data_IF_443926383085
#
_entry.id   IF_443926383085
#
_cell.length_a   1.000
_cell.length_b   1.000
_cell.length_c   1.000
_cell.angle_alpha   90.00
_cell.angle_beta   90.00
_cell.angle_gamma   90.00
#
_symmetry.space_group_name_H-M   'P 1'
#
loop_
_entity.id
_entity.type
_entity.pdbx_description
1 polymer ?
#
# COMPACT_ATOMS: atom_id res chain seq x y z
N UNK A 1 -9.07 -19.44 4.13
CA UNK A 1 -8.93 -18.94 2.20
C UNK A 1 -7.53 -17.90 2.32
N UNK A 2 -6.92 -18.54 1.19
CA UNK A 2 -5.50 -17.57 0.94
C UNK A 2 -6.50 -16.71 0.40
N UNK A 3 -5.45 -15.56 0.46
CA UNK A 3 -5.41 -13.94 -0.06
C UNK A 3 -5.88 -14.18 -1.66
N UNK A 4 -6.41 -13.79 -1.99
CA UNK A 4 -6.62 -13.77 -4.00
C UNK A 4 -6.51 -12.05 -4.20
N UNK A 5 -5.39 -11.69 -4.67
CA UNK A 5 -5.67 -10.81 -5.30
C UNK A 5 -6.65 -10.43 -6.26
N UNK A 6 -7.31 -9.21 -6.40
CA UNK A 6 -8.76 -8.49 -6.58
C UNK A 6 -7.69 -7.78 -8.47
N UNK A 7 -6.48 -7.46 -8.19
CA UNK A 7 -5.84 -6.46 -8.48
C UNK A 7 -4.70 -7.03 -9.59
N UNK A 8 -5.14 -7.09 -10.87
CA UNK A 8 -4.18 -7.56 -12.49
C UNK A 8 -2.94 -6.76 -11.84
N UNK A 9 -1.52 -7.05 -11.78
CA UNK A 9 -0.55 -6.22 -11.44
C UNK A 9 0.50 -6.74 -13.06
N UNK A 10 1.04 -5.31 -13.54
CA UNK A 10 1.44 -5.97 -14.44
C UNK A 10 2.96 -5.17 -14.80
N UNK A 11 4.14 -5.22 -15.17
CA UNK A 11 5.41 -4.45 -15.81
C UNK A 11 6.17 -4.26 -14.72
N UNK A 12 6.52 -6.45 -14.14
CA UNK A 12 7.11 -6.52 -13.03
C UNK A 12 8.62 -6.45 -13.44
N UNK A 13 8.67 -5.48 -12.63
CA UNK A 13 10.78 -5.47 -12.54
C UNK A 13 11.03 -5.56 -11.17
N UNK A 14 11.78 -6.14 -10.30
CA UNK A 14 12.49 -6.21 -9.22
C UNK A 14 11.96 -5.28 -8.45
N UNK A 15 12.01 -3.98 -8.90
CA UNK A 15 11.64 -3.13 -8.30
C UNK A 15 10.24 -1.40 -8.35
N UNK A 16 9.52 -2.26 -9.77
CA UNK A 16 8.09 -1.49 -9.97
C UNK A 16 7.08 -2.35 -10.53
N UNK A 17 5.91 -2.44 -10.28
CA UNK A 17 5.19 -2.82 -10.71
C UNK A 17 4.04 -1.89 -11.25
N UNK A 18 2.68 -1.98 -11.63
CA UNK A 18 1.67 -1.09 -12.12
C UNK A 18 0.49 -1.68 -11.99
N UNK A 19 -1.03 -1.12 -11.98
CA UNK A 19 -2.06 -1.73 -12.42
C UNK A 19 -2.80 -0.53 -12.28
N UNK A 20 -4.15 -1.32 -13.03
CA UNK A 20 -5.16 -0.02 -13.19
C UNK A 20 -6.56 -0.45 -12.64
N UNK A 21 -7.07 0.23 -11.93
CA UNK A 21 -7.78 0.46 -10.80
C UNK A 21 -9.04 1.39 -11.41
N UNK A 22 -10.60 0.88 -11.61
CA UNK A 22 -11.35 2.10 -11.90
C UNK A 22 -10.75 3.43 -12.40
N UNK A 23 -10.45 2.82 -14.20
CA UNK A 23 -9.69 3.76 -14.78
C UNK A 23 -8.52 4.78 -14.15
N UNK A 24 -8.07 4.21 -12.96
CA UNK A 24 -6.47 5.45 -12.47
C UNK A 24 -5.80 4.05 -12.75
N UNK A 25 -4.74 4.35 -12.87
CA UNK A 25 -3.09 3.86 -13.15
C UNK A 25 -2.29 3.95 -11.55
N UNK A 26 -1.96 3.15 -11.27
CA UNK A 26 -1.46 2.85 -9.78
C UNK A 26 -0.08 2.82 -9.66
N UNK A 27 1.56 2.97 -9.58
CA UNK A 27 2.54 3.07 -9.35
C UNK A 27 3.19 2.29 -8.14
N UNK A 28 3.56 0.67 -7.66
CA UNK A 28 4.09 0.52 -6.88
C UNK A 28 5.55 0.09 -6.86
N UNK A 29 6.23 1.27 -6.18
CA UNK A 29 7.80 1.67 -6.29
C UNK A 29 8.54 1.24 -5.43
N UNK A 30 9.69 0.81 -5.23
CA UNK A 30 11.00 -0.17 -4.78
C UNK A 30 12.01 1.42 -4.63
N UNK A 31 11.80 2.04 -3.86
CA UNK A 31 12.84 3.47 -3.67
C UNK A 31 13.34 3.83 -2.31
N UNK A 32 14.39 4.32 -2.10
CA UNK A 32 14.54 5.33 -0.50
C UNK A 32 13.45 5.85 -0.12
N UNK A 33 13.59 5.82 1.55
CA UNK A 33 12.79 7.51 1.65
C UNK A 33 12.70 8.56 1.40
N UNK A 34 12.23 9.52 1.25
CA UNK A 34 12.87 11.23 1.26
C UNK A 34 13.98 11.42 2.37
N UNK A 35 14.73 12.10 2.42
CA UNK A 35 15.93 12.44 3.38
C UNK A 35 14.65 13.15 4.47
N UNK A 36 15.18 12.85 5.93
CA UNK A 36 14.98 13.04 7.24
C UNK A 36 15.06 14.33 7.46
N UNK A 37 14.75 15.19 8.38
CA UNK A 37 14.99 16.90 8.43
C UNK A 37 15.96 17.05 8.42
N UNK A 38 16.79 16.31 8.56
CA UNK A 38 18.88 16.40 8.52
C UNK A 38 19.15 16.13 7.50
N UNK A 39 18.30 15.55 6.38
CA UNK A 39 19.17 15.30 5.19
C UNK A 39 19.41 14.13 4.79
N UNK A 40 19.20 13.33 6.22
CA UNK A 40 19.61 11.96 6.01
C UNK A 40 18.41 11.04 5.27
N UNK A 41 18.53 10.40 4.90
CA UNK A 41 18.30 9.35 4.35
C UNK A 41 18.23 7.61 5.05
N UNK A 42 16.95 7.54 4.88
CA UNK A 42 17.12 5.65 5.40
C UNK A 42 17.73 4.52 4.52
N UNK A 43 18.96 4.08 5.17
CA UNK A 43 19.98 3.29 4.03
C UNK A 43 19.14 2.24 3.30
N UNK A 44 18.04 1.74 3.91
CA UNK A 44 16.85 0.90 3.38
C UNK A 44 15.69 1.16 2.17
N UNK A 45 15.60 0.37 1.16
CA UNK A 45 14.91 0.90 -0.13
C UNK A 45 13.21 -0.16 0.85
N UNK A 46 12.33 0.73 0.55
CA UNK A 46 10.75 0.28 0.95
C UNK A 46 9.97 0.47 -0.34
N UNK A 47 8.49 0.29 -0.23
CA UNK A 47 8.31 -0.31 -1.05
C UNK A 47 7.29 1.14 -1.09
N UNK A 48 6.79 1.49 -1.93
CA UNK A 48 5.43 3.26 -1.92
C UNK A 48 4.46 2.73 -3.24
N UNK A 49 3.35 2.99 -2.85
CA UNK A 49 2.28 3.37 -3.63
C UNK A 49 2.24 5.10 -4.34
N UNK A 50 1.96 4.86 -5.20
CA UNK A 50 1.87 6.05 -5.70
C UNK A 50 0.81 6.26 -7.02
N UNK A 51 0.10 7.18 -7.50
CA UNK A 51 -0.88 7.78 -7.95
C UNK A 51 0.00 7.96 -9.45
N UNK A 52 -1.08 7.43 -10.79
CA UNK A 52 -0.05 8.41 -11.50
C UNK A 52 -0.22 9.69 -11.64
N UNK A 53 0.50 10.57 -12.04
CA UNK A 53 0.98 11.79 -12.65
C UNK A 53 -0.55 12.12 -13.48
N UNK A 54 -0.81 11.48 -14.65
CA UNK A 54 -1.56 11.70 -15.86
C UNK A 54 -1.11 11.51 -16.70
N UNK A 55 0.24 11.32 -17.03
CA UNK A 55 1.19 11.70 -18.08
C UNK A 55 2.05 10.00 -18.40
N UNK A 56 1.60 8.98 -17.21
CA UNK A 56 1.64 7.30 -17.35
C UNK A 56 3.23 7.46 -16.35
N UNK A 57 3.52 8.53 -15.30
CA UNK A 57 4.70 8.35 -14.42
C UNK A 57 3.91 8.09 -13.09
N UNK A 58 4.59 7.88 -12.07
CA UNK A 58 4.43 7.86 -10.91
C UNK A 58 4.31 9.38 -10.01
N UNK A 59 3.49 9.98 -9.69
CA UNK A 59 3.25 11.15 -8.64
C UNK A 59 4.63 10.72 -7.83
N UNK A 60 5.25 12.39 -7.52
CA UNK A 60 6.20 12.10 -6.87
C UNK A 60 6.07 11.88 -5.51
N UNK A 61 4.51 12.51 -4.94
CA UNK A 61 4.35 12.09 -3.64
C UNK A 61 3.54 10.70 -3.53
N UNK A 62 4.15 9.92 -2.44
CA UNK A 62 3.46 8.59 -2.26
C UNK A 62 1.77 8.97 -1.82
N UNK A 63 0.66 7.82 -2.42
CA UNK A 63 -0.11 8.08 -1.94
C UNK A 63 -0.36 7.10 -0.72
N UNK A 64 0.23 7.15 0.14
CA UNK A 64 0.55 6.41 1.31
C UNK A 64 1.77 6.41 2.19
N UNK A 65 1.62 6.01 3.28
CA UNK A 65 2.93 6.03 4.13
C UNK A 65 3.90 4.24 3.52
N UNK A 66 4.91 4.37 3.82
CA UNK A 66 5.74 2.98 3.32
C UNK A 66 5.01 1.90 3.47
N UNK A 67 4.77 0.91 2.38
CA UNK A 67 4.49 -0.18 2.70
C UNK A 67 5.38 -1.47 3.41
N UNK A 68 6.61 -1.05 4.01
CA UNK A 68 7.88 -1.84 4.38
C UNK A 68 8.48 -2.43 3.15
N UNK A 69 9.22 -3.46 3.42
CA UNK A 69 10.29 -4.13 2.84
C UNK A 69 9.71 -5.49 1.96
N UNK A 70 8.70 -5.93 1.80
CA UNK A 70 8.61 -7.35 1.82
C UNK A 70 7.16 -7.31 0.47
N UNK A 71 7.66 -7.73 -0.98
CA UNK A 71 6.90 -7.07 -2.04
C UNK A 71 5.45 -7.66 -1.49
N UNK A 72 5.50 -9.30 -1.07
CA UNK A 72 4.08 -9.61 -1.32
C UNK A 72 3.48 -8.50 -0.08
N UNK A 73 3.70 -8.29 0.83
CA UNK A 73 3.14 -7.63 2.18
C UNK A 73 2.68 -6.34 1.05
N UNK A 74 3.76 -5.50 0.63
CA UNK A 74 3.30 -4.76 -0.38
C UNK A 74 2.48 -4.22 -1.33
N UNK A 75 2.35 -5.45 -1.68
CA UNK A 75 1.51 -5.94 -2.60
C UNK A 75 -0.13 -6.20 -2.30
N UNK A 76 -0.02 -6.65 -1.45
CA UNK A 76 -1.66 -7.15 -0.17
C UNK A 76 -2.17 -4.92 0.29
N UNK A 77 -1.03 -4.65 0.83
CA UNK A 77 -1.15 -3.35 1.29
C UNK A 77 -1.63 -2.44 0.47
N UNK A 78 -1.06 -1.95 -0.94
CA UNK A 78 -1.33 -1.42 -1.86
C UNK A 78 -2.82 -1.96 -2.71
N UNK A 79 -3.25 -2.84 -2.49
CA UNK A 79 -4.81 -3.06 -2.93
C UNK A 79 -5.49 -2.89 -1.83
N UNK A 80 -5.25 -3.20 -0.63
CA UNK A 80 -6.21 -2.58 0.70
C UNK A 80 -6.38 -1.25 -0.28
N UNK A 81 -5.60 -0.41 -0.25
CA UNK A 81 -5.17 1.18 -0.30
C UNK A 81 -5.70 1.39 -1.84
N UNK A 82 -5.75 1.17 -2.64
CA UNK A 82 -6.34 1.13 -4.32
C UNK A 82 -7.96 0.98 -3.76
N UNK A 83 -8.50 -0.24 -3.30
CA UNK A 83 -9.65 -0.46 -2.85
C UNK A 83 -10.31 0.19 -1.65
N UNK A 84 -10.53 1.06 -1.45
CA UNK A 84 -10.49 2.03 -0.43
C UNK A 84 -10.56 2.11 1.00
N UNK A 85 -9.60 1.44 1.39
CA UNK A 85 -9.00 1.15 2.44
C UNK A 85 -8.01 1.65 3.06
N UNK A 86 -7.86 2.38 4.09
CA UNK A 86 -6.78 3.17 4.92
C UNK A 86 -6.55 2.83 6.38
N UNK A 87 -4.25 2.73 6.34
CA UNK A 87 -4.30 2.72 8.12
C UNK A 87 -4.73 3.66 8.93
N UNK A 88 -5.47 3.80 10.11
CA UNK A 88 -5.75 4.18 11.16
C UNK A 88 -4.55 4.74 12.28
N UNK A 89 -3.54 4.26 12.19
CA UNK A 89 -2.54 4.21 13.17
C UNK A 89 -2.88 3.62 14.24
N UNK A 90 -3.80 3.06 14.18
CA UNK A 90 -4.68 2.79 15.86
C UNK A 90 -4.56 1.27 15.57
N UNK A 91 -4.10 0.18 16.97
CA UNK A 91 -3.37 -0.70 17.21
C UNK A 91 -4.45 -1.26 17.88
N UNK A 92 -5.16 -2.73 17.59
CA UNK A 92 -5.82 -3.69 18.32
C UNK A 92 -5.60 -3.94 20.08
N UNK A 93 -5.64 -3.53 21.10
CA UNK A 93 -4.97 -3.74 22.06
C UNK A 93 -4.56 -4.79 22.72
N UNK A 94 -5.30 -5.98 22.18
CA UNK A 94 -4.79 -7.52 22.40
C UNK A 94 -3.55 -7.54 22.20
N UNK A 95 -3.25 -7.39 21.07
CA UNK A 95 -2.33 -7.83 20.14
C UNK A 95 -1.17 -7.10 19.15
N UNK A 96 -1.68 -5.64 19.33
CA UNK A 96 -0.95 -4.49 18.45
C UNK A 96 -1.13 -4.89 17.00
N UNK A 97 -2.14 -5.63 16.34
CA UNK A 97 -2.42 -5.94 14.98
C UNK A 97 -3.04 -4.19 14.53
N UNK A 98 -2.38 -3.72 13.35
CA UNK A 98 -2.94 -2.16 13.19
C UNK A 98 -4.67 -2.97 12.44
N UNK A 99 -4.93 -1.23 12.86
CA UNK A 99 -6.81 -1.76 12.62
C UNK A 99 -6.48 -0.29 10.88
N UNK A 100 -7.44 -0.86 10.46
CA UNK A 100 -7.72 -0.33 8.89
C UNK A 100 -9.48 0.07 9.41
N UNK A 101 -9.63 0.96 7.91
CA UNK A 101 -11.06 1.23 8.08
C UNK A 101 -11.34 1.33 6.77
N UNK A 102 -12.57 1.33 6.06
CA UNK A 102 -12.78 2.15 4.86
C UNK A 102 -12.81 3.90 4.83
N UNK A 103 -12.58 3.87 3.69
CA UNK A 103 -12.17 5.39 3.23
C UNK A 103 -13.72 6.35 3.51
N UNK A 104 -14.69 5.47 3.03
CA UNK A 104 -16.17 6.21 3.29
C UNK A 104 -16.37 5.66 4.96
N UNK A 105 -15.66 5.56 5.75
CA UNK A 105 -16.17 5.58 6.83
C UNK A 105 -16.47 4.76 7.79
N UNK A 106 -16.39 3.83 7.53
CA UNK A 106 -16.78 2.21 7.94
C UNK A 106 -16.44 1.58 9.06
N UNK A 107 -16.28 0.42 9.55
CA UNK A 107 -16.15 0.31 10.83
C UNK A 107 -14.56 0.24 10.67
N UNK A 108 -13.78 -0.17 12.09
CA UNK A 108 -12.20 -0.85 12.17
C UNK A 108 -12.24 -2.03 11.89
N UNK A 109 -11.29 -2.31 11.43
CA UNK A 109 -11.24 -4.08 10.99
C UNK A 109 -9.97 -4.05 11.40
N UNK A 110 -9.32 -4.71 11.99
CA UNK A 110 -7.84 -5.65 11.92
C UNK A 110 -7.12 -6.21 10.94
N UNK A 111 -6.03 -5.57 10.31
CA UNK A 111 -5.43 -5.79 9.13
C UNK A 111 -5.13 -7.70 9.25
N UNK A 112 -4.90 -8.33 10.04
CA UNK A 112 -4.83 -10.09 9.86
C UNK A 112 -6.13 -10.46 8.79
N UNK A 113 -7.43 -9.69 9.39
CA UNK A 113 -8.62 -10.60 9.17
C UNK A 113 -9.10 -9.75 7.62
N UNK A 114 -8.51 -8.66 7.22
CA UNK A 114 -8.18 -7.87 5.78
C UNK A 114 -7.72 -9.04 4.84
N UNK A 115 -6.36 -9.22 5.42
CA UNK A 115 -5.44 -10.26 4.90
C UNK A 115 -5.93 -11.50 4.65
N UNK A 116 -6.57 -12.07 5.51
CA UNK A 116 -7.38 -12.88 5.27
C UNK A 116 -8.69 -13.39 4.68
N UNK A 117 -9.27 -11.92 3.84
CA UNK A 117 -10.23 -12.52 3.02
C UNK A 117 -11.67 -12.46 3.67
N UNK A 118 -11.84 -11.67 5.11
CA UNK A 118 -12.96 -11.57 5.62
C UNK A 118 -14.17 -10.92 5.30
N UNK A 119 -13.52 -9.41 5.23
CA UNK A 119 -14.29 -8.23 4.88
C UNK A 119 -14.15 -7.83 3.51
N UNK A 120 -14.00 -8.68 1.99
CA UNK A 120 -13.92 -8.01 0.69
C UNK A 120 -15.17 -8.45 0.06
#
# INVERSE_FOLDING_TARGET
>A
MPWKSCLTWTGHTTGNATTVHEGRTWHLSKHLSPPDDKGRYSPYERWYLHADDGHGRPHPDPASATLGRNRVNALRLAELIITGWENTNQLRPSDGVQLWRRTDGGALVPLDELLAGRHR
#
